data_IF_600164991438
#
_entry.id   IF_600164991438
#
_cell.length_a   1.000
_cell.length_b   1.000
_cell.length_c   1.000
_cell.angle_alpha   90.00
_cell.angle_beta   90.00
_cell.angle_gamma   90.00
#
_symmetry.space_group_name_H-M   'P 1'
#
loop_
_entity.id
_entity.type
_entity.pdbx_description
1 polymer ?
#
# COMPACT_ATOMS: atom_id res chain seq x y z
N UNK A 1 -1.93 5.78 -12.65
CA UNK A 1 -2.00 4.57 -13.05
C UNK A 1 -2.97 3.72 -13.73
N UNK A 2 -3.35 3.48 -14.67
CA UNK A 2 -4.57 3.23 -15.03
C UNK A 2 -4.78 1.17 -15.15
N UNK A 3 -5.55 0.68 -14.22
CA UNK A 3 -5.79 -0.77 -14.12
C UNK A 3 -5.37 -1.02 -12.79
N UNK A 4 -5.47 -0.77 -11.86
CA UNK A 4 -5.04 -0.78 -10.31
C UNK A 4 -6.04 -1.93 -9.91
N UNK A 5 -7.12 -1.84 -9.81
CA UNK A 5 -8.26 -2.92 -9.40
C UNK A 5 -8.22 -4.14 -10.28
N UNK A 6 -8.20 -4.43 -11.45
CA UNK A 6 -7.93 -5.20 -12.31
C UNK A 6 -6.45 -6.07 -12.32
N UNK A 7 -5.44 -5.11 -11.75
CA UNK A 7 -4.18 -5.67 -11.48
C UNK A 7 -4.28 -6.25 -9.76
N UNK A 8 -4.76 -6.28 -8.84
CA UNK A 8 -5.29 -6.52 -8.04
C UNK A 8 -6.31 -7.92 -8.00
N UNK A 9 -7.27 -7.65 -8.98
CA UNK A 9 -8.18 -8.85 -8.56
C UNK A 9 -7.70 -9.95 -9.60
N UNK A 10 -6.48 -9.89 -10.65
CA UNK A 10 -6.10 -10.92 -11.21
C UNK A 10 -4.75 -11.22 -10.46
N UNK A 11 -3.98 -10.97 -9.41
CA UNK A 11 -2.97 -11.53 -8.18
C UNK A 11 -4.43 -12.18 -7.96
N UNK A 12 -5.27 -12.10 -6.98
CA UNK A 12 -6.43 -13.05 -6.30
C UNK A 12 -6.99 -13.62 -7.12
N UNK A 13 -7.34 -13.75 -8.15
CA UNK A 13 -7.81 -14.76 -8.95
C UNK A 13 -7.31 -15.31 -10.05
N UNK A 14 -6.29 -15.01 -10.37
CA UNK A 14 -5.37 -15.47 -11.57
C UNK A 14 -4.87 -16.80 -11.64
N UNK A 15 -4.93 -17.65 -11.00
CA UNK A 15 -5.11 -18.86 -10.64
C UNK A 15 -6.52 -19.69 -11.00
N UNK A 16 -7.22 -19.25 -11.04
CA UNK A 16 -8.40 -19.82 -11.60
C UNK A 16 -9.16 -19.60 -12.74
N UNK A 17 -9.00 -18.27 -13.00
CA UNK A 17 -8.93 -17.16 -13.99
C UNK A 17 -8.30 -16.66 -15.10
N UNK A 18 -8.63 -16.59 -16.47
CA UNK A 18 -8.24 -15.88 -17.64
C UNK A 18 -7.84 -14.35 -17.14
N UNK A 19 -7.04 -13.86 -17.81
CA UNK A 19 -6.39 -12.02 -17.83
C UNK A 19 -7.89 -11.39 -18.20
N UNK A 20 -9.11 -12.13 -18.70
CA UNK A 20 -10.18 -11.16 -19.67
C UNK A 20 -11.71 -11.36 -19.00
N UNK A 21 -10.97 -12.30 -17.29
CA UNK A 21 -11.95 -12.47 -16.31
C UNK A 21 -12.99 -13.92 -16.23
N UNK A 22 -12.49 -14.23 -17.58
CA UNK A 22 -13.00 -15.88 -17.51
C UNK A 22 -12.64 -16.83 -17.16
N UNK A 23 -13.59 -17.91 -16.49
CA UNK A 23 -13.12 -18.88 -15.65
C UNK A 23 -11.98 -20.35 -16.56
N UNK A 24 -11.05 -20.35 -16.46
CA UNK A 24 -10.14 -20.97 -16.85
C UNK A 24 -10.91 -22.76 -17.47
N UNK A 25 -10.69 -23.57 -17.94
CA UNK A 25 -11.38 -24.35 -18.60
C UNK A 25 -10.54 -25.69 -17.93
N UNK A 26 -9.86 -25.58 -17.61
CA UNK A 26 -8.97 -26.69 -16.70
C UNK A 26 -9.63 -26.78 -15.24
N UNK A 27 -9.61 -25.18 -14.56
CA UNK A 27 -10.25 -25.00 -13.38
C UNK A 27 -11.55 -25.61 -13.20
N UNK A 28 -12.42 -25.03 -14.24
CA UNK A 28 -13.97 -25.30 -14.08
C UNK A 28 -14.15 -27.15 -14.61
N UNK A 29 -13.34 -27.57 -14.84
CA UNK A 29 -13.21 -29.29 -15.34
C UNK A 29 -12.99 -30.24 -14.30
N UNK A 30 -12.03 -29.97 -13.66
CA UNK A 30 -11.57 -29.91 -12.59
C UNK A 30 -12.58 -29.84 -10.83
N UNK A 31 -13.30 -28.45 -10.87
CA UNK A 31 -14.16 -28.48 -10.13
C UNK A 31 -15.38 -29.61 -9.98
N UNK A 32 -15.63 -29.55 -11.04
CA UNK A 32 -17.13 -30.43 -11.58
C UNK A 32 -16.15 -31.90 -10.97
N UNK A 33 -15.15 -32.49 -11.75
CA UNK A 33 -14.49 -33.82 -11.43
C UNK A 33 -14.71 -34.29 -9.56
N UNK A 34 -14.08 -32.97 -9.24
CA UNK A 34 -14.93 -33.24 -7.58
C UNK A 34 -15.68 -33.18 -6.84
N UNK A 35 -16.90 -33.25 -7.95
CA UNK A 35 -18.00 -33.54 -7.52
C UNK A 35 -19.02 -31.98 -7.39
N UNK A 36 -18.28 -30.70 -7.60
CA UNK A 36 -19.24 -29.86 -7.39
C UNK A 36 -20.00 -30.08 -8.79
N UNK A 37 -21.36 -29.23 -8.16
CA UNK A 37 -22.54 -28.91 -9.18
C UNK A 37 -22.13 -28.05 -10.15
N UNK A 38 -22.35 -28.45 -11.54
CA UNK A 38 -22.04 -27.44 -13.39
C UNK A 38 -22.77 -26.28 -12.56
N UNK A 39 -23.70 -26.41 -12.52
CA UNK A 39 -24.73 -24.74 -12.20
C UNK A 39 -23.67 -24.03 -11.14
N UNK A 40 -23.40 -24.70 -10.09
CA UNK A 40 -22.87 -23.77 -9.48
C UNK A 40 -21.50 -23.00 -10.04
N UNK A 41 -20.81 -23.85 -10.62
CA UNK A 41 -19.41 -23.67 -10.47
C UNK A 41 -19.46 -22.11 -11.90
N UNK A 42 -20.81 -22.83 -12.77
CA UNK A 42 -21.23 -21.64 -13.81
C UNK A 42 -21.61 -20.21 -12.95
N UNK A 43 -22.32 -20.38 -12.48
CA UNK A 43 -22.69 -19.48 -11.15
C UNK A 43 -21.85 -18.42 -10.81
N UNK A 44 -20.64 -19.33 -10.25
CA UNK A 44 -19.73 -18.76 -9.49
C UNK A 44 -18.53 -17.88 -10.46
N UNK A 45 -18.54 -18.82 -11.36
CA UNK A 45 -17.55 -17.88 -12.94
C UNK A 45 -18.19 -16.65 -13.15
N UNK A 46 -19.28 -16.72 -13.05
CA UNK A 46 -19.94 -15.88 -14.20
C UNK A 46 -19.98 -14.24 -13.14
N UNK A 47 -20.40 -14.72 -11.35
CA UNK A 47 -20.29 -13.56 -10.66
C UNK A 47 -18.89 -12.68 -10.88
N UNK A 48 -18.00 -13.39 -10.67
CA UNK A 48 -16.75 -13.27 -10.66
C UNK A 48 -16.19 -11.94 -11.98
N UNK A 49 -16.44 -12.62 -13.20
CA UNK A 49 -16.98 -11.99 -14.43
C UNK A 49 -17.53 -10.65 -14.46
N UNK A 50 -18.80 -10.72 -13.69
CA UNK A 50 -19.55 -9.67 -13.89
C UNK A 50 -18.86 -8.44 -12.69
N UNK A 51 -17.69 -8.67 -11.72
CA UNK A 51 -16.65 -7.92 -11.05
C UNK A 51 -15.86 -7.55 -11.09
N UNK A 52 -15.23 -8.39 -12.35
CA UNK A 52 -14.02 -8.43 -13.33
C UNK A 52 -14.50 -7.29 -14.10
N UNK A 53 -15.80 -7.29 -15.07
CA UNK A 53 -16.33 -6.33 -15.74
C UNK A 53 -16.33 -4.59 -15.04
N UNK A 54 -16.87 -4.81 -13.98
CA UNK A 54 -17.44 -3.44 -13.31
C UNK A 54 -16.02 -2.86 -12.62
N UNK A 55 -14.38 -3.80 -12.27
CA UNK A 55 -13.65 -3.07 -11.84
C UNK A 55 -13.17 -2.28 -13.19
N UNK A 56 -13.03 -3.11 -14.40
CA UNK A 56 -12.54 -2.72 -15.58
C UNK A 56 -13.14 -1.29 -15.93
N UNK A 57 -14.46 -1.62 -15.76
CA UNK A 57 -15.16 -0.07 -16.55
C UNK A 57 -14.70 1.03 -15.25
N UNK A 58 -14.90 0.75 -13.96
CA UNK A 58 -14.03 1.77 -13.14
C UNK A 58 -12.67 1.96 -13.21
N UNK A 59 -11.70 1.18 -13.39
CA UNK A 59 -10.38 1.30 -14.03
C UNK A 59 -10.28 2.61 -15.20
N UNK A 60 -11.47 2.50 -16.24
CA UNK A 60 -11.72 2.90 -17.82
C UNK A 60 -12.25 4.64 -17.17
N UNK A 61 -13.71 4.57 -15.93
CA UNK A 61 -14.05 5.75 -15.80
C UNK A 61 -13.96 6.27 -15.18
N UNK A 62 -13.44 5.89 -13.63
CA UNK A 62 -13.15 6.78 -12.44
C UNK A 62 -11.57 6.07 -12.17
N UNK A 63 -10.43 6.00 -12.63
CA UNK A 63 -9.30 5.66 -12.37
C UNK A 63 -9.21 5.51 -10.83
N UNK A 64 -8.45 4.67 -9.71
CA UNK A 64 -8.08 5.08 -8.91
C UNK A 64 -6.80 6.17 -9.09
N UNK A 65 -6.83 7.18 -7.58
CA UNK A 65 -5.61 8.20 -7.42
C UNK A 65 -4.39 7.06 -7.25
N UNK A 66 -3.43 7.25 -7.71
CA UNK A 66 -2.00 6.89 -7.20
C UNK A 66 -1.30 7.89 -7.20
N UNK A 67 -1.16 8.06 -5.71
CA UNK A 67 -0.04 9.13 -5.08
C UNK A 67 1.68 8.59 -5.50
N UNK A 68 2.56 9.15 -5.69
CA UNK A 68 3.81 8.56 -5.74
C UNK A 68 4.17 9.01 -4.48
N UNK A 69 4.96 8.18 -3.49
CA UNK A 69 5.50 8.48 -2.48
C UNK A 69 7.17 7.29 -2.74
N UNK A 70 7.89 8.05 -2.14
CA UNK A 70 9.51 8.29 -2.37
C UNK A 70 9.60 7.41 -0.54
N UNK A 71 11.48 6.61 -0.38
CA UNK A 71 11.34 6.12 0.72
C UNK A 71 11.95 7.61 1.27
N UNK A 72 12.04 8.43 0.78
CA UNK A 72 12.33 9.67 1.12
C UNK A 72 10.96 10.72 2.00
N UNK A 73 10.15 10.15 1.66
CA UNK A 73 9.05 10.66 2.17
C UNK A 73 8.58 10.24 3.73
N UNK A 74 9.25 8.83 4.10
CA UNK A 74 9.32 8.45 5.74
C UNK A 74 10.34 8.74 5.83
N UNK A 75 11.24 9.38 5.49
CA UNK A 75 12.51 9.97 6.44
C UNK A 75 12.07 10.75 7.59
N UNK A 76 12.55 10.73 9.00
CA UNK A 76 12.60 11.68 9.68
C UNK A 76 13.11 12.81 9.23
N UNK A 77 12.49 14.28 10.36
CA UNK A 77 13.61 15.19 10.11
C UNK A 77 14.74 15.38 10.43
N UNK A 78 16.03 14.85 11.59
CA UNK A 78 16.76 14.53 11.29
C UNK A 78 17.37 13.53 10.53
N UNK A 79 17.11 12.71 10.01
CA UNK A 79 17.62 11.67 8.58
C UNK A 79 17.53 12.61 7.50
N UNK A 80 16.91 13.52 7.07
CA UNK A 80 16.11 14.57 6.36
C UNK A 80 17.64 15.57 6.31
N UNK A 81 18.15 15.88 7.40
CA UNK A 81 19.20 16.85 7.86
C UNK A 81 21.00 15.99 7.42
N UNK A 82 20.26 14.77 7.44
CA UNK A 82 21.70 13.93 7.05
C UNK A 82 21.84 13.27 5.98
N UNK A 83 21.02 12.82 5.38
CA UNK A 83 21.26 11.92 4.13
C UNK A 83 20.34 12.78 3.01
N UNK A 84 20.60 12.35 1.74
CA UNK A 84 19.95 12.68 0.51
C UNK A 84 18.93 11.47 -0.09
N UNK A 85 17.86 12.24 -0.86
CA UNK A 85 16.66 10.62 -0.93
C UNK A 85 17.21 9.62 -1.51
N UNK A 86 18.42 9.54 -2.17
CA UNK A 86 19.27 8.28 -3.14
C UNK A 86 19.77 7.48 -1.41
N UNK A 87 19.74 7.48 -0.26
CA UNK A 87 20.42 7.49 1.24
C UNK A 87 22.21 7.99 0.87
N UNK A 88 22.55 8.29 0.40
CA UNK A 88 23.96 9.18 0.58
C UNK A 88 23.93 10.04 1.69
N UNK A 89 25.13 9.88 1.72
CA UNK A 89 25.25 10.85 3.34
C UNK A 89 25.61 12.23 2.72
N UNK A 90 24.95 13.46 3.20
CA UNK A 90 25.31 14.85 2.92
C UNK A 90 26.94 14.94 3.58
N UNK A 91 27.49 15.95 1.97
CA UNK A 91 28.66 15.92 2.73
C UNK A 91 29.00 16.82 3.42
N UNK A 92 27.76 17.90 4.13
CA UNK A 92 28.22 18.87 5.01
C UNK A 92 28.11 18.09 6.47
N UNK A 93 27.21 17.48 6.47
CA UNK A 93 26.93 16.78 7.65
C UNK A 93 28.23 15.43 7.65
N UNK A 94 29.10 14.51 6.56
CA UNK A 94 29.63 13.90 7.14
C UNK A 94 31.05 14.70 7.65
N UNK A 95 31.49 15.88 6.68
CA UNK A 95 32.49 16.87 7.41
C UNK A 95 32.53 17.37 8.92
N UNK A 96 31.03 17.62 9.45
CA UNK A 96 30.79 17.72 10.57
C UNK A 96 31.05 16.92 11.48
N UNK A 97 30.77 15.95 11.34
CA UNK A 97 30.94 14.59 12.57
C UNK A 97 32.16 13.80 12.17
N UNK A 98 33.09 14.02 10.97
CA UNK A 98 34.15 13.80 10.97
C UNK A 98 35.52 14.88 12.31
N UNK A 99 34.86 16.18 12.26
CA UNK A 99 35.45 16.91 12.76
C UNK A 99 35.14 16.82 14.15
N UNK A 100 34.50 16.15 14.65
CA UNK A 100 33.82 15.83 15.84
C UNK A 100 34.32 14.64 16.57
N UNK A 101 34.99 13.89 15.68
CA UNK A 101 35.79 12.84 15.51
C UNK A 101 35.23 11.25 16.01
N UNK A 102 33.89 11.64 15.11
CA UNK A 102 33.15 10.50 14.35
C UNK A 102 33.90 9.48 13.29
N UNK A 103 34.35 7.96 13.48
CA UNK A 103 35.14 7.45 12.31
C UNK A 103 34.71 7.16 10.88
N UNK A 104 35.43 7.47 10.21
CA UNK A 104 34.90 7.42 8.86
C UNK A 104 34.30 5.82 8.28
N UNK A 105 34.63 5.07 8.77
CA UNK A 105 34.17 3.60 8.71
C UNK A 105 32.78 3.54 9.43
N UNK A 106 32.76 4.78 10.46
CA UNK A 106 30.94 4.47 10.82
C UNK A 106 30.17 5.44 10.05
N UNK A 107 30.35 6.43 9.36
CA UNK A 107 29.69 6.99 8.48
C UNK A 107 29.55 6.54 7.16
N UNK A 108 30.59 5.32 6.57
CA UNK A 108 30.43 4.88 5.72
C UNK A 108 29.53 3.60 5.91
N UNK A 109 29.18 2.80 6.76
CA UNK A 109 28.65 2.06 7.32
C UNK A 109 26.94 2.64 7.26
N UNK A 110 26.94 3.62 7.97
CA UNK A 110 25.70 4.48 8.23
C UNK A 110 25.08 4.71 6.85
N UNK A 111 25.84 5.51 6.07
CA UNK A 111 25.95 5.62 4.48
C UNK A 111 25.09 3.78 3.79
N UNK A 112 25.87 3.37 3.97
CA UNK A 112 25.81 1.64 3.25
C UNK A 112 24.47 1.49 3.82
N UNK A 113 23.83 0.94 5.04
CA UNK A 113 22.73 0.89 5.46
C UNK A 113 21.43 2.03 4.57
N UNK A 114 21.71 3.26 4.97
CA UNK A 114 20.56 4.18 4.65
C UNK A 114 20.50 4.02 2.57
N UNK A 115 21.40 3.28 2.14
CA UNK A 115 21.07 2.94 0.77
C UNK A 115 20.38 1.81 0.68
N UNK A 116 20.90 0.74 1.19
CA UNK A 116 20.12 -0.68 1.28
C UNK A 116 18.11 -0.44 1.77
N UNK A 117 18.08 0.44 2.87
CA UNK A 117 16.90 1.05 3.40
C UNK A 117 16.26 1.58 2.15
N UNK A 118 16.62 3.19 1.08
CA UNK A 118 15.84 2.68 0.15
C UNK A 118 16.01 2.15 -1.22
N UNK A 119 17.07 1.14 -1.33
CA UNK A 119 17.07 0.05 -2.02
C UNK A 119 15.74 -0.98 -1.79
N UNK A 120 15.60 -1.23 -0.76
CA UNK A 120 14.37 -1.99 -0.31
C UNK A 120 13.20 -1.81 0.19
N UNK A 121 12.83 -0.48 0.21
CA UNK A 121 11.85 0.54 -0.27
C UNK A 121 11.35 0.74 -1.58
N UNK A 122 12.82 0.92 -2.61
CA UNK A 122 12.40 0.68 -3.78
C UNK A 122 11.83 -0.25 -4.69
N UNK A 123 12.36 -1.69 -4.17
CA UNK A 123 11.94 -2.78 -4.86
C UNK A 123 10.42 -3.62 -4.25
N UNK A 124 10.44 -3.13 -2.78
CA UNK A 124 8.99 -3.70 -2.63
C UNK A 124 7.93 -2.41 -3.41
N UNK A 125 8.23 -1.66 -3.12
CA UNK A 125 6.99 -0.47 -4.33
C UNK A 125 7.20 -1.01 -5.23
N UNK A 126 8.01 -1.41 -6.25
CA UNK A 126 7.90 -2.02 -7.30
C UNK A 126 7.36 -2.96 -7.56
N UNK A 127 7.52 -3.81 -6.58
CA UNK A 127 6.85 -5.26 -6.54
C UNK A 127 4.82 -5.52 -6.41
N UNK A 128 4.83 -4.48 -5.39
CA UNK A 128 3.42 -4.18 -5.58
C UNK A 128 2.73 -3.56 -6.01
N UNK A 129 3.04 -2.21 -6.70
CA UNK A 129 3.08 -1.81 -7.88
C UNK A 129 2.65 -2.82 -8.96
N UNK A 130 3.16 -3.75 -9.20
CA UNK A 130 3.15 -5.35 -10.50
C UNK A 130 1.65 -5.80 -9.94
N UNK A 131 1.52 -5.90 -9.20
CA UNK A 131 0.03 -6.58 -8.44
C UNK A 131 -1.11 -5.10 -7.93
N UNK A 132 -0.96 -4.11 -8.59
CA UNK A 132 -1.62 -2.93 -8.55
C UNK A 132 -2.22 -2.74 -6.71
N UNK A 133 -0.82 -2.91 -6.20
CA UNK A 133 -0.96 -2.27 -4.43
C UNK A 133 -0.33 -0.72 -4.60
N UNK A 134 -0.27 -0.30 -3.86
CA UNK A 134 0.45 1.18 -3.91
C UNK A 134 0.86 1.15 -2.23
N UNK A 135 2.44 0.66 -2.32
CA UNK A 135 2.90 0.38 -0.84
C UNK A 135 2.95 1.57 -0.13
N UNK A 136 3.33 2.93 -0.48
CA UNK A 136 3.57 4.24 -0.45
C UNK A 136 2.65 4.35 0.25
N UNK A 137 1.19 4.28 -0.29
CA UNK A 137 0.07 5.03 0.53
C UNK A 137 -0.42 3.64 1.26
N UNK A 138 -0.06 2.71 1.60
CA UNK A 138 -0.09 2.32 2.85
C UNK A 138 0.69 2.26 3.78
N UNK A 139 1.88 2.48 3.58
CA UNK A 139 2.70 3.13 4.58
C UNK A 139 2.55 4.27 5.15
N UNK A 140 2.09 5.34 4.55
CA UNK A 140 1.58 6.55 4.62
C UNK A 140 0.23 6.52 5.86
N UNK A 141 -0.65 5.66 5.25
CA UNK A 141 -1.91 5.40 6.00
C UNK A 141 -1.38 4.68 7.15
N UNK A 142 -0.69 3.56 7.33
CA UNK A 142 -0.16 3.24 8.44
C UNK A 142 0.54 4.39 9.58
N UNK A 143 1.72 4.93 9.05
CA UNK A 143 1.93 6.39 9.68
C UNK A 143 0.74 6.67 10.31
N UNK A 144 -0.13 7.67 9.01
CA UNK A 144 -1.46 8.16 9.87
C UNK A 144 -1.75 7.81 11.09
N UNK A 145 -2.72 6.33 10.63
CA UNK A 145 -3.00 5.64 11.90
C UNK A 145 -2.53 4.95 13.21
N UNK A 146 -1.36 5.41 12.93
CA UNK A 146 -0.19 5.48 14.34
C UNK A 146 0.16 6.67 15.01
N UNK A 147 0.18 7.75 14.03
CA UNK A 147 0.25 9.04 14.57
C UNK A 147 -0.77 9.03 15.70
N UNK A 148 -2.21 9.17 15.55
CA UNK A 148 -3.27 8.79 16.27
C UNK A 148 -2.90 8.20 17.72
N UNK A 149 -2.68 8.41 18.71
CA UNK A 149 -3.02 7.28 19.86
C UNK A 149 -4.80 7.20 19.91
N UNK A 150 -5.19 6.24 20.54
CA UNK A 150 -6.76 6.69 20.80
C UNK A 150 -7.19 7.28 21.06
N UNK A 151 -6.37 7.84 22.61
CA UNK A 151 -6.79 9.07 23.34
C UNK A 151 -7.05 10.74 22.18
N UNK A 152 -5.95 10.85 21.27
CA UNK A 152 -6.00 11.52 20.33
C UNK A 152 -7.26 11.48 19.17
N UNK A 153 -7.35 10.36 19.01
CA UNK A 153 -8.47 10.20 17.67
C UNK A 153 -9.83 10.55 18.52
N UNK A 154 -9.60 9.74 20.10
CA UNK A 154 -11.14 10.46 20.91
C UNK A 154 -11.23 11.97 21.05
N UNK A 155 -10.01 12.71 21.08
CA UNK A 155 -9.91 14.16 20.88
C UNK A 155 -10.73 14.44 20.00
N UNK A 156 -10.25 14.05 18.47
CA UNK A 156 -10.70 15.08 17.51
C UNK A 156 -12.08 14.54 17.42
N UNK A 157 -12.61 13.05 18.14
CA UNK A 157 -13.82 12.74 17.84
C UNK A 157 -14.88 13.69 18.00
N UNK A 158 -14.34 14.30 19.65
CA UNK A 158 -15.22 15.03 20.41
C UNK A 158 -14.93 16.95 19.66
N UNK A 159 -14.31 16.84 18.96
CA UNK A 159 -14.38 17.96 18.17
C UNK A 159 -14.95 17.94 16.91
N UNK A 160 -15.04 17.01 16.16
CA UNK A 160 -15.67 16.61 14.79
C UNK A 160 -17.45 16.20 15.31
N UNK A 161 -17.90 16.14 16.40
CA UNK A 161 -18.90 16.21 17.01
C UNK A 161 -19.54 17.39 17.05
N UNK A 162 -18.86 18.20 18.16
CA UNK A 162 -18.79 19.60 18.03
C UNK A 162 -18.86 20.18 17.15
N UNK A 163 -18.74 20.17 16.42
CA UNK A 163 -18.88 20.88 14.68
C UNK A 163 -19.73 20.05 13.76
N UNK A 164 -20.63 18.99 14.59
CA UNK A 164 -21.78 18.66 14.03
C UNK A 164 -21.58 17.77 12.30
N UNK A 165 -20.04 17.36 12.49
CA UNK A 165 -19.73 16.15 10.91
C UNK A 165 -20.52 15.08 10.83
N UNK A 166 -20.58 14.73 10.00
CA UNK A 166 -21.66 13.30 9.48
C UNK A 166 -20.78 12.43 10.19
N UNK A 167 -21.73 11.32 10.88
CA UNK A 167 -21.19 10.74 11.76
C UNK A 167 -20.39 8.83 10.72
N UNK A 168 -20.88 9.60 9.70
CA UNK A 168 -20.17 7.95 9.27
C UNK A 168 -18.42 8.77 8.63
N UNK A 169 -18.47 9.82 8.88
CA UNK A 169 -16.94 11.05 9.06
C UNK A 169 -16.15 10.45 9.97
N UNK A 170 -16.80 9.83 11.11
CA UNK A 170 -16.35 9.93 12.96
C UNK A 170 -14.94 8.52 12.17
N UNK A 171 -14.07 8.57 13.09
CA UNK A 171 -12.86 7.56 13.24
C UNK A 171 -13.87 6.04 13.56
N UNK A 172 -14.69 6.26 14.48
CA UNK A 172 -14.92 5.01 14.92
C UNK A 172 -15.97 4.92 15.55
N UNK A 173 -17.48 4.47 16.17
CA UNK A 173 -18.45 4.81 16.72
C UNK A 173 -17.98 5.16 18.04
N UNK A 174 -19.37 5.94 18.54
CA UNK A 174 -18.64 6.57 19.88
C UNK A 174 -19.16 5.79 21.02
N UNK A 175 -19.86 4.41 21.33
CA UNK A 175 -19.98 3.40 21.81
C UNK A 175 -19.33 2.37 21.96
N UNK A 176 -18.35 2.37 21.26
CA UNK A 176 -17.11 1.23 21.30
C UNK A 176 -16.81 1.00 22.44
N UNK A 177 -16.67 0.56 23.04
CA UNK A 177 -15.96 -0.40 24.47
C UNK A 177 -14.83 -0.32 24.03
N UNK A 178 -13.50 -0.07 25.19
CA UNK A 178 -12.09 -0.52 25.22
C UNK A 178 -11.68 -1.31 25.37
#
# INVERSE_FOLDING_TARGET
MSGTRIKRWLNMHGKEFNPDGTIKDEVRQQKISQGRNPAAVDSYAQRLKEEFDEWKRLDETDPEPWPIFTAYDFFTPTEKQQFNPDGSLKPEYRESELARGTSESWLDEMERRKKLEVDSYNKVSARDAEIGINFGEQEMNRLLATSLTYLERHKQMEIDLRNCEEPSSLPFDKDTPW
#
